data_IF_403061752937
#
_entry.id   IF_403061752937
#
_cell.length_a   1.000
_cell.length_b   1.000
_cell.length_c   1.000
_cell.angle_alpha   90.00
_cell.angle_beta   90.00
_cell.angle_gamma   90.00
#
_symmetry.space_group_name_H-M   'P 1'
#
loop_
_entity.id
_entity.type
_entity.pdbx_description
1 polymer ?
#
# COMPACT_ATOMS: atom_id res chain seq x y z
N UNK A 1 30.29 6.02 -0.32
CA UNK A 1 29.12 5.21 -0.96
C UNK A 1 28.56 4.78 -0.31
N UNK A 2 27.72 4.74 0.20
CA UNK A 2 26.79 3.66 0.91
C UNK A 2 26.44 3.08 -0.02
N UNK A 3 26.31 1.09 0.68
CA UNK A 3 26.19 0.02 0.41
C UNK A 3 25.10 -0.60 0.42
N UNK A 4 24.05 -0.53 -0.56
CA UNK A 4 22.26 -0.75 -0.28
C UNK A 4 22.03 -2.15 -0.99
N UNK A 5 22.14 -3.07 -0.11
CA UNK A 5 21.88 -4.54 -0.93
C UNK A 5 20.86 -5.06 -0.72
N UNK A 6 19.98 -4.96 -1.47
CA UNK A 6 18.34 -5.41 -0.84
C UNK A 6 18.21 -7.11 -1.57
N UNK A 7 17.53 -7.95 -0.17
CA UNK A 7 16.94 -9.27 -0.83
C UNK A 7 15.61 -9.21 -0.45
N UNK A 8 14.78 -9.61 -1.82
CA UNK A 8 13.46 -9.79 -2.00
C UNK A 8 13.17 -10.58 -2.10
N UNK A 9 12.10 -11.19 -1.95
CA UNK A 9 11.05 -12.74 -1.77
C UNK A 9 9.63 -12.46 -2.28
N UNK A 10 9.05 -13.43 -2.64
CA UNK A 10 7.83 -13.56 -2.98
C UNK A 10 7.49 -14.80 -2.39
N UNK A 11 5.94 -15.53 -1.66
CA UNK A 11 5.38 -16.90 -2.00
C UNK A 11 3.81 -16.69 -1.91
N UNK A 12 3.49 -17.77 -2.13
CA UNK A 12 2.02 -18.15 -1.96
C UNK A 12 1.71 -19.91 -1.92
N UNK A 13 0.92 -19.91 -0.94
CA UNK A 13 0.97 -21.25 -0.61
C UNK A 13 -0.22 -21.91 -1.90
N UNK A 14 -0.88 -21.07 -2.40
CA UNK A 14 -1.46 -21.71 -3.90
C UNK A 14 -1.31 -20.60 -4.64
N UNK A 15 -1.75 -20.40 -5.92
CA UNK A 15 -2.01 -19.81 -7.46
C UNK A 15 -2.83 -19.13 -7.99
N UNK A 16 -4.47 -18.39 -7.67
CA UNK A 16 -3.98 -18.28 -6.58
C UNK A 16 -4.68 -18.28 -5.12
N UNK A 17 -3.62 -17.87 -3.81
CA UNK A 17 -3.63 -17.89 -1.89
C UNK A 17 -3.45 -17.24 -1.43
N UNK A 18 -3.01 -17.63 -0.01
CA UNK A 18 -2.32 -16.79 0.67
C UNK A 18 -0.95 -16.59 0.12
N UNK A 19 -0.77 -14.94 0.37
CA UNK A 19 0.71 -14.92 0.03
C UNK A 19 1.31 -14.23 0.88
N UNK A 20 2.43 -14.05 0.94
CA UNK A 20 3.20 -13.06 1.57
C UNK A 20 4.41 -12.46 0.97
N UNK A 21 5.25 -11.47 1.37
CA UNK A 21 6.58 -11.08 0.55
C UNK A 21 7.47 -11.06 1.71
N UNK A 22 8.81 -10.94 1.55
CA UNK A 22 9.89 -11.06 2.91
C UNK A 22 10.79 -9.98 2.38
N UNK A 23 11.30 -9.10 2.56
CA UNK A 23 12.48 -7.93 2.55
C UNK A 23 13.18 -7.91 3.75
N UNK A 24 14.95 -8.32 3.39
CA UNK A 24 15.69 -8.03 3.88
C UNK A 24 16.92 -7.00 3.29
N UNK A 25 17.57 -5.65 3.90
CA UNK A 25 18.37 -4.86 3.62
C UNK A 25 19.51 -4.50 4.34
N UNK A 26 20.34 -4.65 3.79
CA UNK A 26 21.73 -4.08 4.75
C UNK A 26 21.89 -3.24 3.60
N UNK A 27 22.10 -1.73 4.95
CA UNK A 27 22.22 -0.45 4.44
C UNK A 27 23.66 -0.14 5.67
N UNK A 28 24.65 -0.16 4.72
CA UNK A 28 26.00 -0.41 5.92
C UNK A 28 26.33 -1.62 6.76
N UNK A 29 25.81 -1.03 7.49
CA UNK A 29 26.07 -2.10 9.17
C UNK A 29 24.78 -2.58 9.42
N UNK A 30 23.89 -1.68 9.06
CA UNK A 30 22.16 -1.93 9.10
C UNK A 30 21.63 -2.98 8.69
N UNK A 31 21.20 -3.66 9.58
CA UNK A 31 20.50 -4.83 8.65
C UNK A 31 18.78 -4.74 9.34
N UNK A 32 18.05 -4.68 8.12
CA UNK A 32 16.54 -4.25 8.19
C UNK A 32 15.49 -5.27 7.42
N UNK A 33 14.67 -5.63 8.13
CA UNK A 33 13.85 -6.88 7.84
C UNK A 33 12.21 -6.24 7.37
N UNK A 34 11.69 -6.58 6.32
CA UNK A 34 10.38 -6.10 6.30
C UNK A 34 9.23 -8.10 6.24
N UNK A 35 7.90 -7.44 6.33
CA UNK A 35 7.25 -8.81 5.59
C UNK A 35 5.58 -7.86 5.68
N UNK A 36 5.04 -9.11 4.76
CA UNK A 36 3.25 -8.75 4.72
C UNK A 36 2.64 -9.75 4.03
N UNK A 37 1.80 -10.30 4.56
CA UNK A 37 1.06 -11.53 4.59
C UNK A 37 -0.35 -10.81 3.77
N UNK A 38 -0.96 -11.50 3.06
CA UNK A 38 -2.16 -11.49 1.76
C UNK A 38 -2.85 -12.27 2.00
N UNK A 39 -4.84 -12.00 1.90
CA UNK A 39 -5.48 -13.28 2.21
C UNK A 39 -5.63 -14.13 1.03
N UNK A 40 -5.46 -13.38 -0.55
CA UNK A 40 -5.58 -13.55 -1.77
C UNK A 40 -4.82 -13.42 -2.42
N UNK A 41 -3.55 -13.90 -3.12
CA UNK A 41 -3.10 -12.95 -4.11
C UNK A 41 -2.52 -13.81 -4.99
N UNK A 42 -0.69 -13.68 -5.42
CA UNK A 42 -0.44 -14.87 -6.50
C UNK A 42 0.97 -14.26 -6.42
N UNK A 43 2.21 -15.32 -6.51
CA UNK A 43 3.43 -15.78 -6.57
C UNK A 43 4.51 -14.53 -6.97
N UNK A 44 3.54 -14.13 -8.14
CA UNK A 44 4.41 -13.12 -9.08
C UNK A 44 3.92 -11.80 -8.63
N UNK A 45 2.88 -11.68 -7.55
CA UNK A 45 2.48 -10.17 -7.41
C UNK A 45 3.09 -10.15 -6.39
N UNK A 46 3.53 -11.23 -4.94
CA UNK A 46 4.08 -10.46 -3.91
C UNK A 46 5.54 -10.48 -4.17
N UNK A 47 6.53 -11.29 -5.54
CA UNK A 47 7.96 -11.10 -5.40
C UNK A 47 7.47 -9.28 -6.26
N UNK A 48 6.48 -8.99 -6.81
CA UNK A 48 6.88 -7.52 -7.25
C UNK A 48 6.19 -6.39 -6.04
N UNK A 49 5.47 -6.79 -5.34
CA UNK A 49 5.17 -6.32 -3.97
C UNK A 49 6.26 -6.45 -3.21
N UNK A 50 6.81 -6.96 -3.11
CA UNK A 50 8.54 -7.45 -1.88
C UNK A 50 9.47 -5.69 -3.07
N UNK A 51 9.53 -5.78 -4.00
CA UNK A 51 10.15 -4.48 -4.67
C UNK A 51 10.07 -3.48 -4.36
N UNK A 52 8.07 -3.44 -4.85
CA UNK A 52 7.62 -1.94 -4.67
C UNK A 52 7.86 -1.70 -3.29
N UNK A 53 8.07 -2.02 -2.31
CA UNK A 53 7.33 -1.82 -0.56
C UNK A 53 8.81 -1.16 -0.42
N UNK A 54 10.19 -2.32 -0.55
CA UNK A 54 11.52 -1.66 -0.46
C UNK A 54 11.71 -0.82 -1.28
N UNK A 55 11.98 -0.39 -2.45
CA UNK A 55 11.43 1.05 -3.11
C UNK A 55 11.16 2.34 -1.89
N UNK A 56 9.72 1.98 -1.92
CA UNK A 56 8.58 2.92 -1.11
C UNK A 56 9.63 3.21 0.17
N UNK A 57 9.87 2.06 0.87
CA UNK A 57 10.35 1.94 2.18
C UNK A 57 11.98 2.81 1.80
N UNK A 58 12.97 2.57 1.38
CA UNK A 58 14.06 3.48 1.16
C UNK A 58 13.86 4.33 0.78
N UNK A 59 12.96 4.78 -0.19
CA UNK A 59 12.83 6.71 -0.46
C UNK A 59 12.43 7.32 0.54
N UNK A 60 11.56 6.53 1.52
CA UNK A 60 10.63 7.46 3.08
C UNK A 60 11.93 7.58 3.59
N UNK A 61 12.83 6.36 4.19
CA UNK A 61 13.18 6.31 5.46
C UNK A 61 14.44 6.75 4.84
N UNK A 62 15.54 5.89 4.08
CA UNK A 62 16.76 6.49 3.41
C UNK A 62 16.79 7.91 3.48
N UNK A 63 15.73 8.83 2.77
CA UNK A 63 15.95 10.44 2.64
C UNK A 63 15.61 10.83 4.18
N UNK A 64 15.01 10.53 4.89
CA UNK A 64 14.73 11.34 6.47
C UNK A 64 16.45 10.73 7.16
N UNK A 65 16.86 9.66 6.89
CA UNK A 65 18.04 8.94 7.88
C UNK A 65 19.63 9.60 6.90
N UNK A 66 19.32 9.70 5.97
CA UNK A 66 20.72 10.22 5.24
C UNK A 66 21.36 9.13 4.59
N UNK A 67 20.48 7.65 4.70
CA UNK A 67 20.95 6.42 3.70
C UNK A 67 22.02 6.54 2.35
N UNK A 68 21.02 7.69 1.49
CA UNK A 68 20.93 7.57 -0.12
C UNK A 68 21.14 9.08 -0.57
N UNK A 69 21.46 9.14 -1.32
CA UNK A 69 21.63 10.38 -2.37
C UNK A 69 20.74 10.57 -3.77
N UNK A 70 20.59 11.11 -3.97
CA UNK A 70 20.62 10.68 -5.27
C UNK A 70 21.33 10.16 -6.48
N UNK A 71 21.20 9.50 -7.28
CA UNK A 71 22.27 8.83 -8.16
C UNK A 71 22.79 7.78 -7.27
N UNK A 72 22.86 7.02 -6.14
CA UNK A 72 23.37 6.04 -5.40
C UNK A 72 22.57 4.92 -5.94
N UNK A 73 23.69 3.86 -6.10
CA UNK A 73 22.89 2.78 -6.47
C UNK A 73 22.77 1.93 -5.08
N UNK A 74 21.82 0.90 -5.79
CA UNK A 74 20.72 0.17 -4.72
C UNK A 74 20.82 -1.10 -5.72
N UNK A 75 21.64 -2.22 -4.92
CA UNK A 75 21.38 -4.01 -5.42
C UNK A 75 20.66 -4.57 -4.89
N UNK A 76 19.44 -4.65 -6.36
CA UNK A 76 18.49 -6.04 -5.73
C UNK A 76 18.70 -7.29 -6.12
N UNK A 77 18.12 -8.24 -4.96
CA UNK A 77 18.90 -9.75 -5.07
C UNK A 77 17.70 -10.53 -5.08
N UNK A 78 17.18 -11.03 -5.98
CA UNK A 78 16.13 -11.82 -6.16
C UNK A 78 16.09 -13.14 -7.13
N UNK A 79 15.37 -13.99 -6.91
CA UNK A 79 15.73 -15.56 -7.50
C UNK A 79 14.29 -15.15 -9.18
N UNK A 80 13.64 -14.32 -8.57
CA UNK A 80 12.18 -14.17 -9.44
C UNK A 80 13.38 -13.72 -10.95
N UNK A 81 13.20 -14.76 -12.10
CA UNK A 81 13.38 -13.91 -13.35
C UNK A 81 12.06 -13.28 -13.81
N UNK A 82 10.93 -13.45 -13.71
CA UNK A 82 9.79 -12.55 -14.03
C UNK A 82 9.69 -11.41 -13.74
N UNK A 83 10.53 -10.67 -11.98
CA UNK A 83 10.31 -9.45 -11.81
C UNK A 83 11.74 -8.57 -12.13
N UNK A 84 13.11 -9.23 -12.60
CA UNK A 84 14.00 -8.95 -13.11
C UNK A 84 13.80 -8.64 -14.71
N UNK A 85 13.52 -9.62 -15.87
CA UNK A 85 13.09 -9.62 -16.69
C UNK A 85 12.33 -8.15 -17.32
N UNK A 86 10.93 -8.52 -16.53
CA UNK A 86 9.93 -7.06 -16.12
C UNK A 86 10.86 -5.93 -15.79
N UNK A 87 11.23 -5.85 -14.94
CA UNK A 87 12.01 -4.41 -14.53
C UNK A 87 13.23 -4.27 -15.66
N UNK A 88 14.11 -4.63 -16.54
CA UNK A 88 14.88 -4.65 -17.53
C UNK A 88 15.03 -4.81 -18.54
N UNK A 89 14.23 -5.71 -18.90
CA UNK A 89 13.64 -5.92 -20.43
C UNK A 89 12.19 -5.33 -21.09
N UNK A 90 11.26 -5.62 -20.28
CA UNK A 90 10.32 -5.58 -20.52
C UNK A 90 9.47 -4.11 -20.42
N UNK A 91 9.39 -3.63 -19.27
CA UNK A 91 8.66 -2.53 -18.88
C UNK A 91 8.80 -1.39 -19.98
N UNK A 92 9.69 -0.70 -20.57
CA UNK A 92 9.68 -0.20 -21.27
C UNK A 92 9.22 -0.37 -22.64
N UNK A 93 8.83 -1.09 -23.12
CA UNK A 93 7.77 -1.47 -24.28
C UNK A 93 6.53 -1.76 -23.54
N UNK A 94 6.47 -1.99 -22.62
CA UNK A 94 5.51 -1.92 -21.83
C UNK A 94 4.07 -0.62 -21.71
N UNK A 95 5.36 0.51 -21.22
CA UNK A 95 4.88 1.67 -21.35
C UNK A 95 4.41 2.39 -22.71
N UNK A 96 4.99 1.86 -23.55
CA UNK A 96 5.00 2.37 -25.14
C UNK A 96 3.83 2.14 -25.90
N UNK A 97 3.46 1.17 -25.49
CA UNK A 97 1.79 0.03 -25.72
C UNK A 97 0.54 0.59 -24.45
N UNK A 98 1.19 1.52 -23.81
CA UNK A 98 0.30 1.97 -22.75
C UNK A 98 0.03 0.52 -22.01
N UNK A 99 0.84 -0.44 -21.41
CA UNK A 99 0.44 -1.48 -20.74
C UNK A 99 -0.76 -2.34 -21.33
N UNK A 100 -1.00 -2.35 -22.88
CA UNK A 100 -2.17 -3.33 -23.37
C UNK A 100 -1.51 -4.50 -23.18
N UNK A 101 -2.22 -6.09 -22.75
CA UNK A 101 -1.96 -7.07 -22.64
C UNK A 101 -0.46 -7.43 -21.72
N UNK A 102 -0.42 -6.68 -20.53
CA UNK A 102 0.36 -6.90 -19.54
C UNK A 102 -0.54 -7.36 -18.06
N UNK A 103 0.27 -8.19 -17.55
CA UNK A 103 -0.17 -8.86 -16.44
C UNK A 103 0.75 -7.80 -15.02
N UNK A 104 -0.23 -7.85 -13.99
CA UNK A 104 -0.15 -7.22 -12.94
C UNK A 104 0.26 -5.72 -13.01
N UNK A 105 -0.05 -4.70 -14.09
CA UNK A 105 0.21 -3.57 -14.48
C UNK A 105 -0.11 -2.69 -13.49
N UNK A 106 -0.89 -2.53 -12.85
CA UNK A 106 -1.18 -1.73 -11.40
C UNK A 106 -0.05 -1.68 -10.36
N UNK A 107 0.57 -2.81 -9.95
CA UNK A 107 1.83 -2.83 -9.41
C UNK A 107 3.21 -2.36 -10.35
N UNK A 108 3.80 -2.93 -11.79
CA UNK A 108 4.53 -2.22 -12.01
C UNK A 108 4.48 -0.90 -12.70
N UNK A 109 3.48 -0.33 -12.69
CA UNK A 109 3.41 1.61 -12.47
C UNK A 109 3.25 2.15 -11.47
N UNK A 110 3.40 1.18 -10.47
CA UNK A 110 3.99 2.11 -8.68
C UNK A 110 5.60 1.95 -8.73
N UNK A 111 6.21 0.98 -9.64
CA UNK A 111 7.53 0.42 -9.72
C UNK A 111 8.14 1.54 -10.04
N UNK A 112 7.43 1.89 -11.56
CA UNK A 112 8.43 2.91 -12.18
C UNK A 112 8.56 4.57 -11.79
N UNK A 113 7.44 4.42 -10.55
CA UNK A 113 7.80 6.27 -10.27
C UNK A 113 9.04 6.07 -9.25
N UNK A 114 9.90 5.25 -8.93
CA UNK A 114 11.39 5.05 -8.50
C UNK A 114 12.17 4.66 -9.12
N UNK A 115 11.90 4.56 -10.21
CA UNK A 115 13.17 4.79 -11.00
C UNK A 115 14.11 6.09 -11.80
N UNK A 116 13.00 6.72 -11.16
CA UNK A 116 13.78 8.55 -11.40
C UNK A 116 14.69 8.75 -10.17
N UNK A 117 14.64 8.08 -8.73
CA UNK A 117 14.94 8.65 -7.72
C UNK A 117 16.50 7.48 -7.14
N UNK A 118 16.36 6.73 -7.95
CA UNK A 118 17.48 5.31 -7.79
C UNK A 118 18.31 4.97 -9.06
N UNK A 119 19.37 4.31 -8.95
CA UNK A 119 20.15 3.79 -9.82
C UNK A 119 20.07 2.25 -9.48
N UNK A 120 19.23 1.15 -10.11
CA UNK A 120 18.93 0.17 -9.54
C UNK A 120 19.63 -0.95 -10.14
N UNK A 121 20.73 -1.75 -9.19
CA UNK A 121 20.92 -2.48 -9.81
C UNK A 121 20.16 -4.17 -9.56
N UNK A 122 20.71 -4.91 -10.44
CA UNK A 122 20.31 -6.58 -10.54
C UNK A 122 20.84 -7.71 -10.17
N UNK A 123 21.03 -8.53 -9.10
CA UNK A 123 21.66 -9.77 -9.24
C UNK A 123 20.46 -10.56 -9.04
N UNK A 124 20.54 -11.58 -9.89
CA UNK A 124 19.85 -13.14 -10.01
C UNK A 124 20.90 -13.93 -9.12
N UNK A 125 20.18 -14.23 -7.98
CA UNK A 125 20.47 -15.52 -7.32
C UNK A 125 20.10 -16.48 -7.44
N UNK A 126 20.53 -17.58 -7.36
CA UNK A 126 20.00 -19.21 -7.26
C UNK A 126 19.17 -19.32 -6.21
N UNK A 127 17.75 -19.45 -6.09
CA UNK A 127 16.69 -20.22 -5.12
C UNK A 127 17.07 -21.55 -4.17
N UNK A 128 17.08 -21.33 -3.03
CA UNK A 128 17.54 -22.37 -2.31
C UNK A 128 19.07 -22.65 -2.42
N UNK A 129 19.83 -21.59 -2.40
CA UNK A 129 21.51 -22.17 -2.25
C UNK A 129 22.21 -21.70 -1.90
N UNK A 130 21.84 -21.12 -0.28
CA UNK A 130 22.72 -21.26 0.69
C UNK A 130 23.06 -19.36 1.21
N UNK A 131 22.62 -18.79 0.33
CA UNK A 131 22.25 -17.25 0.18
C UNK A 131 21.75 -16.66 1.21
N UNK A 132 22.37 -16.63 2.20
CA UNK A 132 21.67 -16.05 3.78
C UNK A 132 20.59 -14.73 3.41
N UNK A 133 21.10 -13.84 2.65
CA UNK A 133 20.19 -12.77 2.55
C UNK A 133 18.82 -12.94 1.94
N UNK A 134 18.93 -14.15 0.61
CA UNK A 134 17.76 -14.60 0.29
C UNK A 134 16.90 -15.63 0.90
N UNK A 135 17.74 -16.76 1.64
CA UNK A 135 16.85 -17.49 2.77
C UNK A 135 16.48 -16.74 3.63
N UNK A 136 16.77 -15.56 3.87
CA UNK A 136 15.90 -14.25 5.21
C UNK A 136 14.61 -14.25 4.49
N UNK A 137 14.51 -13.51 3.20
CA UNK A 137 13.98 -12.87 2.54
C UNK A 137 12.73 -13.81 2.05
N UNK A 138 13.00 -15.20 1.70
CA UNK A 138 12.00 -16.13 1.67
C UNK A 138 11.62 -16.79 2.82
N UNK A 139 12.27 -16.98 4.05
CA UNK A 139 11.48 -17.04 5.09
C UNK A 139 10.68 -16.26 5.54
N UNK A 140 11.20 -15.07 5.55
CA UNK A 140 10.15 -13.66 5.93
C UNK A 140 9.05 -13.43 5.26
N UNK A 141 8.96 -14.06 3.79
CA UNK A 141 7.25 -14.09 2.45
C UNK A 141 6.56 -15.47 2.98
N UNK A 142 7.10 -17.00 3.38
CA UNK A 142 6.84 -17.44 3.53
C UNK A 142 5.90 -17.58 4.72
N UNK A 143 6.48 -17.43 6.24
CA UNK A 143 6.02 -17.02 7.45
C UNK A 143 4.86 -15.80 6.90
N UNK A 144 4.88 -15.02 6.28
CA UNK A 144 4.07 -13.72 6.47
C UNK A 144 3.01 -14.60 5.83
N UNK A 145 3.06 -15.45 4.61
CA UNK A 145 1.96 -16.31 3.59
C UNK A 145 1.19 -16.90 4.99
N UNK A 146 1.58 -17.22 5.87
CA UNK A 146 1.05 -18.76 6.83
C UNK A 146 0.11 -17.44 8.04
N UNK A 147 0.48 -16.20 8.14
CA UNK A 147 -0.11 -15.83 9.54
C UNK A 147 -1.55 -15.88 9.45
N UNK A 148 -2.14 -16.23 10.44
CA UNK A 148 -3.71 -15.75 10.99
C UNK A 148 -4.33 -14.98 10.10
N UNK A 149 -5.23 -15.30 9.44
CA UNK A 149 -6.33 -14.44 9.06
C UNK A 149 -6.40 -13.49 8.93
N UNK A 150 -6.48 -12.93 10.34
CA UNK A 150 -6.28 -11.62 10.53
C UNK A 150 -5.58 -10.66 10.58
N UNK A 151 -4.42 -11.11 10.75
CA UNK A 151 -3.02 -10.58 10.17
C UNK A 151 -2.59 -10.48 9.05
N UNK A 152 -3.33 -10.96 7.66
CA UNK A 152 -3.37 -10.75 6.63
C UNK A 152 -4.22 -9.48 5.70
N UNK A 153 -3.66 -9.11 5.13
CA UNK A 153 -4.44 -7.85 4.40
C UNK A 153 -4.61 -8.44 3.42
N UNK A 154 -5.55 -7.20 2.38
CA UNK A 154 -6.71 -7.38 0.93
C UNK A 154 -5.43 -7.52 0.09
N UNK A 155 -5.86 -7.60 -0.66
CA UNK A 155 -4.67 -7.53 -2.34
C UNK A 155 -5.84 -6.81 -3.36
N UNK A 156 -6.77 -5.49 -3.16
CA UNK A 156 -7.59 -5.19 -3.52
C UNK A 156 -7.71 -5.36 -5.01
N UNK A 157 -6.48 -5.08 -5.28
CA UNK A 157 -6.36 -4.72 -7.16
C UNK A 157 -6.09 -6.14 -7.41
N UNK A 158 -5.30 -6.94 -7.02
CA UNK A 158 -6.14 -8.50 -7.83
C UNK A 158 -6.97 -9.01 -7.06
N UNK A 159 -8.17 -8.87 -6.04
CA UNK A 159 -9.02 -9.09 -5.72
C UNK A 159 -10.51 -8.63 -6.82
N UNK A 160 -10.10 -7.18 -7.07
CA UNK A 160 -10.87 -6.46 -7.69
C UNK A 160 -11.15 -7.03 -9.35
N UNK A 161 -9.59 -6.96 -9.93
CA UNK A 161 -9.63 -7.21 -11.10
C UNK A 161 -9.90 -8.69 -11.06
N UNK A 162 -9.96 -9.38 -10.56
CA UNK A 162 -10.63 -11.32 -10.70
C UNK A 162 -11.70 -11.26 -10.14
N UNK A 163 -12.76 -10.57 -9.68
CA UNK A 163 -13.90 -10.88 -9.19
C UNK A 163 -14.38 -11.43 -7.74
N UNK A 164 -12.80 -11.49 -7.02
CA UNK A 164 -12.86 -12.29 -5.97
C UNK A 164 -13.76 -11.07 -4.60
N UNK A 165 -13.49 -9.94 -5.11
CA UNK A 165 -13.70 -9.00 -4.37
C UNK A 165 -15.32 -8.99 -3.72
N UNK A 166 -15.95 -9.91 -4.19
CA UNK A 166 -17.74 -10.68 -4.02
C UNK A 166 -17.70 -10.71 -2.85
N UNK A 167 -18.52 -10.11 -1.80
CA UNK A 167 -18.75 -10.54 -0.27
C UNK A 167 -19.58 -11.67 -0.06
N UNK A 168 -19.37 -12.04 -1.29
CA UNK A 168 -20.35 -13.61 -0.99
C UNK A 168 -19.44 -15.62 -1.13
N UNK A 169 -18.43 -15.03 -1.41
CA UNK A 169 -17.28 -16.60 -0.99
C UNK A 169 -16.87 -16.41 0.36
N UNK A 170 -17.18 -15.31 0.91
CA UNK A 170 -16.71 -15.20 2.51
C UNK A 170 -17.99 -15.64 3.23
N UNK A 171 -19.29 -15.44 2.71
CA UNK A 171 -20.74 -15.61 2.99
C UNK A 171 -20.54 -17.45 2.95
N UNK A 172 -19.95 -18.66 2.24
CA UNK A 172 -19.99 -20.22 2.53
C UNK A 172 -19.58 -20.26 3.98
N UNK A 173 -19.19 -19.38 4.93
CA UNK A 173 -18.88 -19.20 6.38
C UNK A 173 -19.93 -19.03 7.27
N UNK A 174 -21.43 -18.36 6.77
CA UNK A 174 -22.09 -17.46 7.68
C UNK A 174 -23.26 -17.28 6.42
N UNK A 175 -24.16 -18.08 6.60
CA UNK A 175 -26.07 -17.94 6.39
C UNK A 175 -26.69 -16.30 6.07
N UNK A 176 -27.26 -15.96 4.93
CA UNK A 176 -28.38 -15.77 4.69
C UNK A 176 -28.65 -14.38 4.38
N UNK A 177 -28.91 -13.69 3.04
CA UNK A 177 -29.99 -12.83 3.02
C UNK A 177 -29.54 -11.45 2.56
N UNK A 178 -30.07 -10.37 1.61
CA UNK A 178 -30.94 -10.45 0.49
C UNK A 178 -30.89 -8.77 0.08
N UNK A 179 -30.61 -8.58 -1.09
CA UNK A 179 -31.15 -7.49 -2.23
C UNK A 179 -30.76 -6.32 -2.00
N UNK A 180 -30.10 -5.97 -0.94
CA UNK A 180 -29.28 -4.23 -0.78
C UNK A 180 -28.25 -3.82 -1.65
N UNK A 181 -27.29 -4.57 -2.23
CA UNK A 181 -25.90 -3.80 -2.75
C UNK A 181 -25.44 -3.30 -3.59
N UNK A 182 -26.62 -3.19 -4.76
CA UNK A 182 -26.42 -2.85 -5.71
C UNK A 182 -26.22 -1.08 -6.18
N UNK A 183 -26.93 -0.63 -5.34
CA UNK A 183 -27.29 0.72 -4.69
C UNK A 183 -25.78 1.73 -3.54
N UNK A 184 -25.28 0.81 -3.37
CA UNK A 184 -23.96 0.99 -2.40
C UNK A 184 -22.52 1.03 -3.06
N UNK A 185 -22.36 0.67 -4.14
CA UNK A 185 -20.78 0.65 -4.89
C UNK A 185 -21.04 1.77 -5.82
N UNK A 186 -22.22 2.53 -6.11
CA UNK A 186 -22.20 3.83 -6.70
C UNK A 186 -21.74 4.51 -5.78
N UNK A 187 -22.32 4.77 -4.65
CA UNK A 187 -21.68 5.39 -3.82
C UNK A 187 -20.38 5.62 -3.15
N UNK A 188 -19.79 4.52 -3.12
CA UNK A 188 -18.98 4.33 -2.67
C UNK A 188 -17.49 4.60 -3.54
N UNK A 189 -17.52 4.75 -4.74
CA UNK A 189 -16.63 5.03 -5.79
C UNK A 189 -16.71 7.00 -5.44
N UNK A 190 -18.15 7.41 -5.51
CA UNK A 190 -17.94 8.89 -4.73
C UNK A 190 -17.34 8.94 -3.23
N UNK A 191 -17.80 8.27 -2.65
CA UNK A 191 -17.21 8.28 -1.25
C UNK A 191 -15.58 8.65 -0.89
N UNK A 192 -14.85 7.72 -1.57
CA UNK A 192 -13.15 7.74 -1.90
C UNK A 192 -12.93 9.13 -2.75
N UNK A 193 -13.73 10.35 -3.31
CA UNK A 193 -13.64 11.21 -4.08
C UNK A 193 -13.55 12.19 -2.86
N UNK A 194 -15.08 11.81 -2.36
CA UNK A 194 -15.18 13.67 -1.11
C UNK A 194 -14.52 13.15 -0.05
N UNK A 195 -13.48 12.33 0.42
CA UNK A 195 -12.85 12.18 1.73
C UNK A 195 -11.59 12.54 0.81
N UNK A 196 -11.12 12.56 -0.38
CA UNK A 196 -9.65 13.23 -1.05
C UNK A 196 -10.47 14.62 -1.03
N UNK A 197 -11.13 15.21 -1.81
CA UNK A 197 -11.80 16.38 -1.92
C UNK A 197 -12.33 17.36 -0.31
N UNK A 198 -12.47 16.53 -0.06
CA UNK A 198 -12.63 17.11 2.08
C UNK A 198 -10.84 17.58 2.15
N UNK A 199 -10.05 16.48 2.52
CA UNK A 199 -8.82 16.54 2.90
C UNK A 199 -7.81 17.79 1.87
N UNK A 200 -7.80 17.94 0.39
CA UNK A 200 -7.57 18.76 -0.64
C UNK A 200 -8.07 19.93 -0.13
N UNK A 201 -9.57 20.42 0.11
CA UNK A 201 -10.08 21.68 0.17
C UNK A 201 -10.14 22.33 2.11
N UNK A 202 -10.27 21.93 2.96
CA UNK A 202 -9.59 22.24 4.48
C UNK A 202 -8.29 22.28 4.59
N UNK A 203 -7.23 22.04 3.60
CA UNK A 203 -6.11 21.90 4.45
C UNK A 203 -5.38 21.53 5.61
N UNK A 204 -6.46 20.24 6.14
CA UNK A 204 -5.97 19.90 7.22
C UNK A 204 -4.95 18.65 7.36
N UNK A 205 -3.96 18.69 5.87
CA UNK A 205 -2.42 17.94 6.14
C UNK A 205 -1.60 19.31 6.29
N UNK A 206 -2.06 20.62 6.87
CA UNK A 206 -1.39 21.52 6.91
C UNK A 206 -1.33 22.24 8.19
N UNK A 207 -0.34 22.62 8.75
CA UNK A 207 -0.38 22.70 10.57
C UNK A 207 -0.53 24.45 10.26
N UNK A 208 -0.45 24.68 9.66
CA UNK A 208 -0.44 26.36 10.08
C UNK A 208 -2.18 27.25 9.60
N UNK A 209 -2.98 25.97 9.42
CA UNK A 209 -4.41 26.09 8.98
C UNK A 209 -5.19 27.17 10.32
N UNK A 210 -5.37 28.49 10.27
CA UNK A 210 -5.93 28.55 11.33
C UNK A 210 -7.56 27.74 11.97
N UNK A 211 -7.65 28.26 13.15
CA UNK A 211 -9.09 27.75 13.68
C UNK A 211 -10.48 28.08 12.66
N UNK A 212 -10.43 29.54 12.18
CA UNK A 212 -11.17 30.07 12.01
C UNK A 212 -11.68 29.79 10.23
N UNK A 213 -10.30 29.62 9.50
CA UNK A 213 -10.06 28.73 8.07
C UNK A 213 -10.50 27.37 7.77
N UNK A 214 -10.57 27.09 8.78
CA UNK A 214 -10.70 25.27 9.18
C UNK A 214 -12.11 25.32 9.35
N UNK A 215 -12.85 26.13 10.21
CA UNK A 215 -14.35 25.94 10.26
C UNK A 215 -15.20 26.77 8.87
N UNK A 216 -14.99 27.82 8.60
CA UNK A 216 -15.23 28.41 7.46
C UNK A 216 -15.20 27.15 5.80
N UNK A 217 -14.26 26.80 6.10
CA UNK A 217 -14.14 25.40 5.00
C UNK A 217 -15.07 24.62 4.97
N UNK A 218 -14.86 23.88 6.58
CA UNK A 218 -15.84 22.98 6.49
C UNK A 218 -17.31 23.30 6.44
N UNK A 219 -17.96 24.30 6.83
CA UNK A 219 -18.76 24.72 6.81
C UNK A 219 -19.48 25.18 5.10
N UNK A 220 -18.48 25.13 4.12
CA UNK A 220 -18.54 25.30 2.89
C UNK A 220 -19.02 23.74 2.71
N UNK A 221 -18.11 22.99 2.81
CA UNK A 221 -18.56 21.14 2.77
C UNK A 221 -19.36 20.93 3.66
N UNK A 222 -20.12 21.45 4.37
CA UNK A 222 -21.94 20.82 4.60
C UNK A 222 -22.58 20.65 4.24
N UNK A 223 -22.46 20.94 2.83
CA UNK A 223 -23.46 20.59 1.67
C UNK A 223 -23.55 19.46 0.81
N UNK A 224 -22.29 19.24 1.09
CA UNK A 224 -21.54 17.87 0.32
C UNK A 224 -21.87 16.51 1.14
N UNK A 225 -22.42 16.35 2.48
CA UNK A 225 -22.25 15.49 3.02
C UNK A 225 -23.84 14.46 3.46
N UNK A 226 -23.83 13.78 2.93
CA UNK A 226 -25.44 13.23 2.82
C UNK A 226 -26.14 12.83 3.71
N UNK A 227 -25.16 12.82 5.05
CA UNK A 227 -26.17 12.27 6.67
C UNK A 227 -25.47 13.16 7.57
N UNK A 228 -26.56 13.24 8.07
CA UNK A 228 -26.56 14.12 9.77
C UNK A 228 -25.66 13.94 10.55
N UNK A 229 -25.30 12.33 10.72
CA UNK A 229 -24.30 11.61 11.62
C UNK A 229 -22.73 12.17 11.29
N UNK A 230 -22.55 11.89 9.54
CA UNK A 230 -21.15 12.30 9.12
C UNK A 230 -21.18 13.57 9.51
N UNK A 231 -22.09 15.19 9.55
CA UNK A 231 -21.65 16.05 9.58
C UNK A 231 -21.36 16.42 11.23
N UNK A 232 -21.81 15.55 12.06
CA UNK A 232 -21.75 15.61 13.30
C UNK A 232 -20.70 15.11 13.82
N UNK A 233 -19.87 13.75 13.21
CA UNK A 233 -18.62 13.20 13.52
C UNK A 233 -17.60 14.25 12.67
N UNK A 234 -17.46 15.06 11.40
CA UNK A 234 -16.73 15.72 10.78
C UNK A 234 -16.13 17.35 11.60
N UNK A 235 -17.96 17.47 12.55
CA UNK A 235 -17.93 18.76 13.28
C UNK A 235 -16.90 18.68 14.52
N UNK A 236 -17.46 17.39 15.22
CA UNK A 236 -16.72 17.35 16.33
C UNK A 236 -14.72 17.25 16.05
N UNK A 237 -14.82 16.53 15.00
CA UNK A 237 -13.03 16.39 14.44
C UNK A 237 -12.90 17.52 14.48
N UNK A 238 -13.46 18.88 13.52
CA UNK A 238 -12.65 20.43 13.49
C UNK A 238 -12.91 20.95 14.84
N UNK A 239 -14.02 20.52 15.04
CA UNK A 239 -13.69 21.91 17.20
C UNK A 239 -12.30 20.84 17.44
N UNK A 240 -12.08 19.69 17.77
CA UNK A 240 -10.86 19.47 18.71
C UNK A 240 -9.56 19.78 18.27
N UNK A 241 -9.36 19.77 16.56
CA UNK A 241 -8.44 20.32 16.12
C UNK A 241 -8.28 21.52 16.12
N UNK A 242 -9.23 22.45 16.12
CA UNK A 242 -9.40 23.74 16.14
C UNK A 242 -8.89 24.48 17.18
N UNK A 243 -9.32 23.82 18.48
CA UNK A 243 -8.76 24.19 19.75
C UNK A 243 -7.73 24.02 20.01
N UNK A 244 -6.55 23.50 19.83
CA UNK A 244 -5.14 23.52 20.33
C UNK A 244 -5.23 22.29 21.64
N UNK A 245 -4.34 21.45 21.65
CA UNK A 245 -2.87 21.33 21.29
C UNK A 245 -2.69 19.70 20.86
N UNK A 246 -3.46 19.79 19.65
CA UNK A 246 -2.95 18.24 19.64
C UNK A 246 -2.12 18.49 17.88
N UNK A 247 -1.21 17.18 18.62
CA UNK A 247 0.33 16.81 17.88
C UNK A 247 0.01 15.84 16.63
N UNK A 248 0.67 15.70 15.66
CA UNK A 248 0.80 15.14 14.58
C UNK A 248 0.33 13.63 14.50
N UNK A 249 0.69 12.71 15.77
CA UNK A 249 0.72 11.74 15.76
C UNK A 249 -0.78 11.50 16.16
N UNK A 250 -1.28 12.40 16.92
CA UNK A 250 -2.75 12.35 17.68
C UNK A 250 -4.09 13.17 16.49
N UNK A 251 -3.54 14.07 15.55
CA UNK A 251 -4.37 14.31 14.57
C UNK A 251 -4.05 13.26 13.05
N UNK A 252 -3.08 12.16 13.44
CA UNK A 252 -3.39 10.81 12.46
C UNK A 252 -4.06 10.13 13.31
N UNK A 253 -3.83 9.81 14.69
CA UNK A 253 -5.14 9.16 15.15
C UNK A 253 -6.57 9.03 15.15
N UNK A 254 -6.74 10.75 14.96
CA UNK A 254 -8.19 11.10 15.43
C UNK A 254 -8.56 11.26 13.46
N UNK A 255 -7.36 11.22 12.63
CA UNK A 255 -7.77 11.14 11.41
C UNK A 255 -8.54 9.71 11.28
N UNK A 256 -8.15 8.58 11.72
CA UNK A 256 -7.91 7.24 11.51
C UNK A 256 -9.61 7.22 12.24
N UNK A 257 -9.54 7.67 13.49
CA UNK A 257 -10.71 7.35 13.97
C UNK A 257 -12.28 7.96 13.41
N UNK A 258 -11.83 9.07 12.91
CA UNK A 258 -13.12 9.66 11.92
C UNK A 258 -13.47 8.77 10.78
N UNK A 259 -11.95 7.92 10.23
CA UNK A 259 -12.41 6.85 8.96
C UNK A 259 -13.26 6.04 9.70
N UNK A 260 -12.59 5.36 11.03
CA UNK A 260 -13.84 4.41 11.33
C UNK A 260 -15.03 5.16 12.06
N UNK A 261 -15.26 6.40 12.31
CA UNK A 261 -16.69 6.74 12.60
C UNK A 261 -17.25 6.78 11.64
N UNK A 262 -16.96 7.61 10.40
CA UNK A 262 -17.31 7.70 8.96
C UNK A 262 -17.84 6.43 8.32
N UNK A 263 -17.20 5.07 8.45
CA UNK A 263 -17.38 3.77 7.70
C UNK A 263 -18.14 3.15 9.08
N UNK A 264 -17.98 3.24 10.33
CA UNK A 264 -18.65 2.41 11.11
C UNK A 264 -20.11 1.68 10.75
N UNK A 265 -20.73 0.79 9.91
CA UNK A 265 -22.03 0.66 9.82
C UNK A 265 -23.01 1.72 9.48
N UNK A 266 -22.76 1.78 7.69
CA UNK A 266 -24.21 2.47 7.09
C UNK A 266 -24.56 1.18 5.99
#
# INVERSE_FOLDING_TARGET
>A
MTKIDVYIDGASRYNPGPGGFGIYALVDQEHITYSRGYLVTTNNRMEISAFLFAMFFLHQRGRKEGWFKRGDTITFYTDSNYLKDSMTKWIDGWVKRNWKDVKNPDLFKRCLVYRKYFDIRWEKVAAHQGIDGNEIADSLATQAADLPIEHRRHDYAYERENQLADHKTLQLAGRSSSKGAASRARANSTKSAAVKQFVAQTGANNPSCSPSQARATNQQAHQSYKNPQQRQAVDSFVEQVSEQKVDKEQIKEMLDKLIDDLFAKG
#
